data_IF_770430235012
#
_entry.id   IF_770430235012
#
_cell.length_a   1.000
_cell.length_b   1.000
_cell.length_c   1.000
_cell.angle_alpha   90.00
_cell.angle_beta   90.00
_cell.angle_gamma   90.00
#
_symmetry.space_group_name_H-M   'P 1'
#
loop_
_entity.id
_entity.type
_entity.pdbx_description
1 polymer ?
#
# COMPACT_ATOMS: atom_id res chain seq x y z
N UNK A 1 -18.86 3.49 2.32
CA UNK A 1 -17.30 3.61 2.21
C UNK A 1 -16.75 4.10 3.18
N UNK A 2 -15.80 3.88 4.07
CA UNK A 2 -15.01 4.67 4.94
C UNK A 2 -13.82 5.45 4.59
N UNK A 3 -13.53 6.58 3.69
CA UNK A 3 -12.14 7.14 3.19
C UNK A 3 -11.63 7.06 4.39
N UNK A 4 -10.66 6.26 4.79
CA UNK A 4 -9.57 6.50 5.39
C UNK A 4 -8.39 7.08 4.60
N UNK A 5 -8.15 8.47 4.74
CA UNK A 5 -6.81 9.10 4.20
C UNK A 5 -5.70 8.34 5.30
N UNK A 6 -4.82 8.10 4.18
CA UNK A 6 -3.42 7.49 5.07
C UNK A 6 -2.72 8.81 5.53
N UNK A 7 -2.13 8.73 6.62
CA UNK A 7 -1.26 9.77 7.52
C UNK A 7 -0.30 9.79 6.20
N UNK A 8 -0.17 11.09 6.59
CA UNK A 8 1.36 12.24 5.59
C UNK A 8 2.55 11.40 6.20
N UNK A 9 3.23 11.51 4.97
CA UNK A 9 4.66 10.76 4.75
C UNK A 9 5.65 11.69 4.98
N UNK A 10 6.92 11.43 5.60
CA UNK A 10 7.87 11.90 5.88
C UNK A 10 8.20 12.91 4.41
N UNK A 11 8.74 14.16 4.37
CA UNK A 11 9.74 14.44 2.93
C UNK A 11 10.60 13.57 2.57
N UNK A 12 9.94 13.36 0.99
CA UNK A 12 11.23 12.72 0.03
C UNK A 12 10.15 11.55 -0.02
N UNK A 13 9.13 10.88 0.41
CA UNK A 13 8.41 9.76 0.44
C UNK A 13 6.94 9.97 -0.31
N UNK A 14 6.21 9.20 -0.83
CA UNK A 14 4.67 8.87 -1.16
C UNK A 14 4.64 7.65 -0.84
N UNK A 15 2.73 7.52 -1.08
CA UNK A 15 2.28 6.25 -1.41
C UNK A 15 2.45 6.35 -3.27
N UNK A 16 2.93 4.79 -3.39
CA UNK A 16 2.51 4.43 -5.15
C UNK A 16 0.88 3.99 -5.53
N UNK A 17 1.05 3.03 -6.74
CA UNK A 17 0.16 3.23 -6.86
C UNK A 17 -1.18 1.92 -6.01
N UNK A 18 -1.85 1.71 -6.31
CA UNK A 18 -3.25 0.96 -5.29
C UNK A 18 -2.88 -0.59 -5.94
N UNK A 19 -3.03 -1.44 -5.66
CA UNK A 19 -3.22 -2.55 -5.04
C UNK A 19 -4.24 -3.55 -4.60
N UNK A 20 -5.07 -4.19 -5.26
CA UNK A 20 -6.18 -4.46 -5.32
C UNK A 20 -5.53 -6.36 -5.16
N UNK A 21 -5.60 -6.65 -4.15
CA UNK A 21 -5.17 -8.16 -3.52
C UNK A 21 -6.37 -8.79 -2.82
N UNK A 22 -6.77 -10.08 -3.09
CA UNK A 22 -7.69 -10.81 -2.79
C UNK A 22 -7.08 -12.18 -2.17
N UNK A 23 -6.92 -11.95 -0.40
CA UNK A 23 -6.26 -13.13 0.05
C UNK A 23 -7.34 -14.66 0.04
N UNK A 24 -6.06 -15.94 -0.02
CA UNK A 24 -6.34 -16.91 0.17
C UNK A 24 -7.46 -17.03 1.57
N UNK A 25 -8.80 -17.96 1.55
CA UNK A 25 -9.78 -18.37 2.69
C UNK A 25 -9.17 -18.51 3.43
N UNK A 26 -9.17 -18.22 4.37
CA UNK A 26 -8.69 -19.31 5.97
C UNK A 26 -7.34 -19.02 6.42
N UNK A 27 -6.30 -17.90 5.96
CA UNK A 27 -5.12 -17.59 5.96
C UNK A 27 -5.11 -16.29 6.65
N UNK A 28 -4.35 -15.91 7.59
CA UNK A 28 -3.63 -14.95 7.93
C UNK A 28 -3.22 -13.99 6.44
N UNK A 29 -3.64 -12.31 6.46
CA UNK A 29 -3.11 -11.38 5.64
C UNK A 29 -1.57 -10.73 5.76
N UNK A 30 -0.83 -10.68 5.14
CA UNK A 30 0.88 -9.74 5.49
C UNK A 30 0.57 -8.63 3.90
N UNK A 31 0.63 -8.01 4.27
CA UNK A 31 0.58 -7.07 2.50
C UNK A 31 2.02 -7.30 2.23
N UNK A 32 2.61 -7.01 0.99
CA UNK A 32 3.87 -7.53 0.23
C UNK A 32 4.64 -6.55 0.64
N UNK A 33 5.90 -6.67 0.88
CA UNK A 33 7.14 -5.97 1.58
C UNK A 33 6.85 -4.62 1.26
N UNK A 34 7.18 -3.43 1.87
CA UNK A 34 6.76 -1.66 1.38
C UNK A 34 5.56 -1.35 1.51
N UNK A 35 5.17 -2.78 1.47
CA UNK A 35 3.90 -2.00 1.31
C UNK A 35 2.58 -1.59 2.53
N UNK A 36 1.52 -0.55 2.49
CA UNK A 36 0.64 -0.35 3.93
C UNK A 36 -0.62 -0.87 3.25
N UNK A 37 -1.30 -1.25 4.24
CA UNK A 37 -3.03 -2.26 3.61
C UNK A 37 -3.72 -0.29 4.08
N UNK A 38 -4.27 0.26 2.76
CA UNK A 38 -5.21 1.16 2.76
C UNK A 38 -6.91 1.13 3.25
N UNK A 39 -7.05 -0.26 2.55
CA UNK A 39 -8.46 -0.54 3.51
C UNK A 39 -8.67 -2.16 3.14
N UNK A 40 -9.63 -2.87 3.59
CA UNK A 40 -10.59 -3.57 3.62
C UNK A 40 -11.41 -3.89 3.19
N UNK A 41 -11.97 -4.48 2.54
CA UNK A 41 -13.21 -5.05 2.08
C UNK A 41 -13.67 -5.84 2.08
N UNK A 42 -14.58 -6.13 3.81
CA UNK A 42 -15.03 -7.45 3.73
C UNK A 42 -15.90 -8.66 2.92
N UNK A 43 -16.89 -7.53 2.69
CA UNK A 43 -18.09 -8.15 1.38
C UNK A 43 -17.40 -9.18 0.07
N UNK A 44 -16.65 -8.64 -0.69
CA UNK A 44 -15.77 -8.79 -1.87
C UNK A 44 -14.26 -9.63 -1.55
N UNK A 45 -13.85 -9.93 -0.03
CA UNK A 45 -12.55 -10.26 0.35
C UNK A 45 -11.30 -9.53 -0.21
N UNK A 46 -11.58 -8.21 -0.37
CA UNK A 46 -10.31 -7.18 -0.95
C UNK A 46 -9.91 -6.84 -0.12
N UNK A 47 -8.20 -6.86 -0.01
CA UNK A 47 -7.95 -5.83 0.54
C UNK A 47 -6.85 -4.55 -0.29
N UNK A 48 -6.99 -3.71 -0.10
CA UNK A 48 -6.20 -2.82 -0.98
C UNK A 48 -4.91 -2.38 -0.29
N UNK A 49 -3.37 -2.56 -0.87
CA UNK A 49 -2.74 -2.19 -0.10
C UNK A 49 -1.85 -1.06 -1.32
N UNK A 50 -0.84 -0.24 -0.59
CA UNK A 50 -0.30 0.68 -1.27
C UNK A 50 0.96 0.85 -0.89
N UNK A 51 2.27 0.67 -2.18
CA UNK A 51 3.73 0.87 -1.63
C UNK A 51 4.11 2.57 -0.99
N UNK A 52 5.00 2.14 0.01
CA UNK A 52 5.66 3.34 0.14
C UNK A 52 6.82 3.52 -0.53
N UNK A 53 6.82 4.44 -1.04
CA UNK A 53 8.41 4.65 -2.20
C UNK A 53 9.00 6.24 -2.12
N UNK A 54 10.52 5.97 -1.54
CA UNK A 54 11.44 6.88 -1.45
C UNK A 54 12.15 7.20 -3.24
N UNK A 55 12.38 8.42 -3.61
CA UNK A 55 13.01 9.35 -4.29
C UNK A 55 14.46 9.08 -4.55
N UNK A 56 15.23 8.54 -5.28
CA UNK A 56 16.40 8.34 -5.51
C UNK A 56 16.54 9.35 -6.49
N UNK A 57 17.22 10.75 -6.15
CA UNK A 57 17.65 11.81 -7.03
C UNK A 57 18.76 11.21 -8.31
N UNK A 58 19.78 10.30 -7.58
CA UNK A 58 20.82 9.98 -8.81
C UNK A 58 20.50 8.89 -9.75
N UNK A 59 19.35 8.72 -9.42
CA UNK A 59 18.61 7.48 -10.64
C UNK A 59 17.33 7.97 -11.51
N UNK A 60 16.87 9.19 -10.88
CA UNK A 60 15.63 9.99 -11.43
C UNK A 60 14.28 8.66 -10.99
N UNK A 61 14.57 8.02 -9.86
CA UNK A 61 13.47 7.08 -9.83
C UNK A 61 12.80 6.80 -8.27
N UNK A 62 11.82 6.25 -8.55
CA UNK A 62 11.03 6.14 -7.42
C UNK A 62 11.00 4.40 -6.41
N UNK A 63 11.66 4.53 -5.43
CA UNK A 63 11.86 2.33 -5.50
C UNK A 63 11.05 2.52 -4.26
N UNK A 64 10.15 1.05 -4.41
CA UNK A 64 9.64 0.77 -2.87
C UNK A 64 10.43 0.42 -1.87
N UNK A 65 9.77 0.79 -0.45
CA UNK A 65 11.20 0.94 0.47
C UNK A 65 10.92 -0.44 1.22
#
# INVERSE_FOLDING_TARGET
>A
MTVNLLPQLPCGYRYGIERSIRPQTGAEFFPPQGCVIKSVNFGDGVVICVPIQWYIKQLDLWVTV
#
